data_IF_053272773375
#
_entry.id   IF_053272773375
#
_cell.length_a   1.000
_cell.length_b   1.000
_cell.length_c   1.000
_cell.angle_alpha   90.00
_cell.angle_beta   90.00
_cell.angle_gamma   90.00
#
_symmetry.space_group_name_H-M   'P 1'
#
loop_
_entity.id
_entity.type
_entity.pdbx_description
1 polymer ?
#
# COMPACT_ATOMS: atom_id res chain seq x y z
N UNK A 1 2.00 32.79 30.71
CA UNK A 1 1.20 32.99 29.33
C UNK A 1 1.97 31.55 28.69
N UNK A 2 1.18 29.74 29.21
CA UNK A 2 1.89 28.90 28.62
C UNK A 2 1.57 29.15 27.06
N UNK A 3 2.85 28.91 26.29
CA UNK A 3 2.45 27.74 25.35
C UNK A 3 2.62 26.54 25.39
N UNK A 4 1.99 25.82 25.32
CA UNK A 4 1.59 24.22 24.65
C UNK A 4 2.10 24.01 23.69
N UNK A 5 3.47 23.38 23.84
CA UNK A 5 4.30 22.80 22.83
C UNK A 5 3.74 21.49 23.03
N UNK A 6 2.79 21.18 21.92
CA UNK A 6 2.66 19.55 21.91
C UNK A 6 3.24 19.14 20.76
N UNK A 7 4.26 18.43 21.36
CA UNK A 7 5.37 17.56 20.68
C UNK A 7 4.57 16.71 19.69
N UNK A 8 4.46 17.08 18.47
CA UNK A 8 3.73 16.56 17.47
C UNK A 8 4.93 16.23 16.45
N UNK A 9 5.37 15.07 16.22
CA UNK A 9 6.21 14.27 15.08
C UNK A 9 7.49 14.65 14.43
N UNK A 10 8.43 13.42 15.51
CA UNK A 10 9.54 13.79 14.76
C UNK A 10 9.73 12.88 13.35
N UNK A 11 8.28 12.59 12.81
CA UNK A 11 8.21 11.35 11.91
C UNK A 11 6.99 12.43 10.75
N UNK A 12 7.66 12.42 9.49
CA UNK A 12 7.60 13.02 8.53
C UNK A 12 7.11 12.38 7.23
N UNK A 13 5.94 11.69 6.84
CA UNK A 13 5.45 11.32 5.47
C UNK A 13 4.83 11.95 4.58
N UNK A 14 5.42 11.20 3.44
CA UNK A 14 5.27 12.07 2.12
C UNK A 14 4.48 11.08 1.20
N UNK A 15 3.82 11.63 0.30
CA UNK A 15 3.56 11.10 -0.94
C UNK A 15 4.09 11.52 -2.21
N UNK A 16 4.24 11.18 -3.42
CA UNK A 16 4.50 10.82 -4.85
C UNK A 16 3.61 10.66 -5.61
N UNK A 17 3.18 11.17 -6.76
CA UNK A 17 2.64 10.40 -7.86
C UNK A 17 3.23 11.14 -8.71
N UNK A 18 4.04 10.14 -9.91
CA UNK A 18 4.37 10.56 -10.65
C UNK A 18 3.52 9.74 -12.25
N UNK A 19 3.17 10.54 -13.09
CA UNK A 19 1.87 9.92 -14.29
C UNK A 19 2.71 9.95 -15.54
N UNK A 20 3.12 9.01 -16.34
CA UNK A 20 3.23 9.36 -17.58
C UNK A 20 2.33 8.80 -18.63
N UNK A 21 1.98 9.43 -19.22
CA UNK A 21 1.19 8.79 -20.20
C UNK A 21 1.25 8.46 -21.87
N UNK A 22 1.21 7.89 -22.99
CA UNK A 22 1.17 8.05 -24.23
C UNK A 22 1.03 9.16 -24.96
N UNK A 23 1.28 9.56 -26.15
CA UNK A 23 0.82 10.10 -26.64
C UNK A 23 -0.72 10.47 -27.34
N UNK A 24 -0.78 9.36 -27.23
CA UNK A 24 -2.87 9.39 -27.32
C UNK A 24 -3.48 9.06 -26.71
N UNK A 25 -2.93 9.93 -24.99
CA UNK A 25 -3.16 10.01 -24.20
C UNK A 25 -3.89 8.83 -22.73
N UNK A 26 -2.99 7.58 -23.30
CA UNK A 26 -3.33 6.45 -22.34
C UNK A 26 -1.98 6.36 -21.56
N UNK A 27 -2.78 5.95 -20.36
CA UNK A 27 -1.90 5.57 -19.24
C UNK A 27 -0.35 4.84 -19.68
N UNK A 28 0.60 5.02 -19.38
CA UNK A 28 2.10 4.34 -20.08
C UNK A 28 2.49 3.64 -18.68
N UNK A 29 3.01 4.76 -17.63
CA UNK A 29 3.31 4.47 -16.12
C UNK A 29 2.72 5.51 -15.02
N UNK A 30 2.34 4.56 -13.97
CA UNK A 30 1.80 5.78 -12.83
C UNK A 30 2.88 5.32 -11.83
N UNK A 31 3.49 5.88 -11.04
CA UNK A 31 4.61 5.52 -9.99
C UNK A 31 3.87 5.99 -8.91
N UNK A 32 3.34 5.72 -7.77
CA UNK A 32 3.01 6.03 -6.22
C UNK A 32 3.99 5.32 -5.54
N UNK A 33 4.75 6.39 -4.74
CA UNK A 33 5.61 6.44 -3.51
C UNK A 33 5.32 6.64 -2.58
N UNK A 34 5.43 6.18 -1.49
CA UNK A 34 5.46 6.63 -0.15
C UNK A 34 6.25 6.51 0.52
N UNK A 35 6.73 7.64 1.31
CA UNK A 35 7.99 7.73 2.51
C UNK A 35 7.98 8.07 3.58
N UNK A 36 8.92 7.32 4.35
CA UNK A 36 8.68 8.37 5.54
C UNK A 36 9.97 8.57 6.36
N UNK A 37 10.10 9.52 6.93
CA UNK A 37 11.21 9.95 6.89
C UNK A 37 11.40 10.74 8.83
N UNK A 38 12.38 9.70 9.23
CA UNK A 38 12.20 9.86 10.87
C UNK A 38 14.41 10.47 10.95
N UNK A 39 14.16 11.57 11.85
CA UNK A 39 15.63 11.76 12.64
C UNK A 39 16.95 11.94 11.08
N UNK A 40 16.42 12.07 10.04
CA UNK A 40 17.20 12.10 9.22
C UNK A 40 17.31 10.71 8.15
N UNK A 41 16.56 9.79 8.92
CA UNK A 41 16.69 8.29 8.46
C UNK A 41 14.98 8.39 7.00
N UNK A 42 15.59 8.12 6.13
CA UNK A 42 14.64 7.99 4.59
C UNK A 42 14.35 6.55 5.20
N UNK A 43 12.73 5.84 4.64
CA UNK A 43 12.21 4.87 4.57
C UNK A 43 11.60 4.85 3.64
N UNK A 44 11.53 3.97 2.70
CA UNK A 44 10.95 3.63 1.48
C UNK A 44 9.53 2.95 1.97
N UNK A 45 8.77 3.58 2.53
CA UNK A 45 7.18 2.39 3.17
C UNK A 45 6.78 1.32 1.96
N UNK A 46 6.14 2.20 0.86
CA UNK A 46 5.80 1.87 -0.32
C UNK A 46 5.90 2.53 -1.28
N UNK A 47 5.86 1.71 -2.69
CA UNK A 47 5.76 1.97 -4.03
C UNK A 47 4.78 1.46 -4.31
N UNK A 48 3.64 1.39 -5.18
CA UNK A 48 2.86 1.21 -6.26
C UNK A 48 3.36 1.55 -7.81
N UNK A 49 3.47 0.99 -8.75
CA UNK A 49 3.68 0.91 -10.43
C UNK A 49 2.85 0.25 -10.46
N UNK A 50 1.99 1.12 -11.66
CA UNK A 50 1.37 0.52 -12.46
C UNK A 50 1.82 0.84 -13.94
N UNK A 51 1.87 -0.53 -14.96
CA UNK A 51 2.37 -0.16 -16.29
C UNK A 51 1.69 -0.70 -17.08
N UNK A 52 0.86 0.02 -18.25
CA UNK A 52 0.30 -0.38 -19.10
C UNK A 52 0.65 0.00 -20.79
N UNK A 53 0.29 -0.93 -22.01
CA UNK A 53 1.11 -0.53 -22.98
C UNK A 53 -0.01 -1.51 -24.32
N UNK A 54 -0.15 -0.91 -25.17
CA UNK A 54 -1.13 -2.05 -26.43
C UNK A 54 -2.35 -1.54 -26.25
N UNK A 55 -2.98 -0.60 -25.40
CA UNK A 55 -4.22 -0.53 -25.02
C UNK A 55 -4.98 1.15 -26.14
N UNK A 56 -4.30 1.39 -26.87
CA UNK A 56 -4.51 2.54 -28.29
C UNK A 56 -5.78 1.75 -29.09
N UNK A 57 -5.55 0.92 -29.23
CA UNK A 57 -6.69 0.19 -29.92
C UNK A 57 -7.83 0.25 -29.29
N UNK A 58 -7.98 -0.52 -28.47
CA UNK A 58 -9.29 -0.66 -27.14
C UNK A 58 -9.86 0.97 -27.23
N UNK A 59 -9.64 1.70 -27.69
CA UNK A 59 -10.03 3.25 -27.52
C UNK A 59 -10.07 3.65 -28.68
N UNK A 60 -9.87 3.12 -29.79
CA UNK A 60 -9.61 3.56 -31.26
C UNK A 60 -8.85 4.45 -31.55
N UNK A 61 -7.79 4.91 -30.85
CA UNK A 61 -6.78 5.55 -31.00
C UNK A 61 -5.63 4.82 -31.57
N UNK A 62 -4.43 5.96 -32.21
CA UNK A 62 -3.54 5.30 -32.75
C UNK A 62 -2.32 5.04 -31.53
N UNK A 63 -1.37 4.30 -31.87
CA UNK A 63 -0.26 3.96 -31.49
C UNK A 63 0.97 5.30 -31.82
N UNK A 64 1.52 4.82 -30.56
CA UNK A 64 3.26 6.36 -31.16
C UNK A 64 3.96 5.32 -32.25
N UNK A 65 4.68 6.11 -32.73
CA UNK A 65 5.77 5.80 -33.58
C UNK A 65 6.77 4.69 -32.76
N UNK A 66 6.40 3.36 -33.64
CA UNK A 66 7.45 2.62 -32.97
C UNK A 66 6.45 1.44 -32.02
N UNK A 67 4.84 1.32 -31.54
CA UNK A 67 4.37 0.88 -31.24
C UNK A 67 3.02 0.16 -31.36
N UNK A 68 3.32 0.24 -32.65
CA UNK A 68 2.06 -0.31 -33.02
C UNK A 68 1.85 -1.85 -33.53
N UNK A 69 3.26 -2.76 -32.94
CA UNK A 69 2.89 -4.27 -32.78
C UNK A 69 3.29 -4.39 -31.22
N UNK A 70 3.02 -3.54 -30.66
CA UNK A 70 2.73 -4.06 -29.11
C UNK A 70 1.80 -4.40 -28.78
N UNK A 71 2.13 -5.97 -27.85
CA UNK A 71 0.85 -6.58 -27.02
C UNK A 71 0.39 -5.65 -25.94
N UNK A 72 -1.27 -5.87 -25.79
CA UNK A 72 -1.72 -5.21 -25.04
C UNK A 72 -1.20 -5.58 -23.96
N UNK A 73 -0.73 -4.98 -23.06
CA UNK A 73 0.09 -5.20 -21.57
C UNK A 73 -0.42 -4.80 -20.14
N UNK A 74 -0.88 -4.99 -18.65
CA UNK A 74 -0.92 -4.02 -17.81
C UNK A 74 -0.61 -4.93 -16.71
N UNK A 75 0.06 -4.55 -16.02
CA UNK A 75 0.89 -4.84 -14.61
C UNK A 75 0.90 -3.68 -13.48
N UNK A 76 1.22 -4.66 -12.96
CA UNK A 76 1.86 -3.79 -11.23
C UNK A 76 2.97 -4.22 -10.53
N UNK A 77 3.73 -3.59 -9.92
CA UNK A 77 4.49 -3.73 -9.13
C UNK A 77 4.75 -3.16 -8.14
N UNK A 78 5.24 -3.71 -7.09
CA UNK A 78 5.03 -3.17 -5.72
C UNK A 78 6.44 -3.02 -4.80
N UNK A 79 6.28 -2.19 -4.09
CA UNK A 79 7.89 -2.39 -3.12
C UNK A 79 7.44 -1.74 -1.90
N UNK A 80 8.00 -2.72 -1.02
CA UNK A 80 7.59 -2.59 0.35
C UNK A 80 8.78 -2.98 1.27
N UNK A 81 9.56 -1.34 2.26
CA UNK A 81 10.28 -1.52 3.16
C UNK A 81 11.39 -1.72 2.00
N UNK A 82 11.66 -0.81 1.28
CA UNK A 82 13.42 -1.57 -0.22
C UNK A 82 12.94 -2.64 -0.61
N UNK A 83 11.85 -3.44 -0.36
CA UNK A 83 12.32 -4.87 -1.12
C UNK A 83 11.08 -5.06 -1.64
N UNK A 84 11.53 -4.96 -3.21
CA UNK A 84 10.75 -5.33 -4.33
C UNK A 84 9.82 -6.65 -4.54
N UNK A 85 8.73 -6.61 -4.04
CA UNK A 85 7.53 -7.50 -4.62
C UNK A 85 7.35 -8.48 -5.93
N UNK A 86 7.17 -9.32 -6.41
CA UNK A 86 6.96 -10.15 -7.58
C UNK A 86 5.56 -9.31 -8.17
N UNK A 87 6.06 -9.14 -9.53
CA UNK A 87 5.13 -8.15 -9.95
C UNK A 87 3.89 -8.92 -10.47
N UNK A 88 2.59 -8.26 -10.61
CA UNK A 88 1.74 -9.76 -11.19
C UNK A 88 1.29 -8.64 -11.84
N UNK A 89 0.90 -9.77 -12.82
CA UNK A 89 0.25 -9.23 -14.50
C UNK A 89 -1.29 -9.38 -14.34
N UNK A 90 -1.77 -7.74 -15.19
CA UNK A 90 -3.29 -8.15 -15.43
C UNK A 90 -3.72 -9.13 -16.23
N UNK A 91 -3.08 -8.69 -17.72
CA UNK A 91 -3.39 -9.28 -18.19
C UNK A 91 -1.67 -8.95 -19.23
N UNK A 92 -2.17 -9.78 -20.86
CA UNK A 92 -1.10 -10.24 -21.46
C UNK A 92 -1.70 -10.41 -22.76
N UNK A 93 -1.81 -9.57 -23.47
CA UNK A 93 -2.25 -10.13 -25.09
C UNK A 93 -3.50 -9.59 -24.88
N UNK A 94 -4.43 -9.34 -25.83
CA UNK A 94 -5.76 -8.62 -26.63
C UNK A 94 -6.95 -10.04 -26.07
N UNK A 95 -6.26 -11.09 -26.08
CA UNK A 95 -7.37 -12.53 -25.92
C UNK A 95 -7.48 -12.54 -24.43
N UNK A 96 -6.48 -12.40 -23.40
CA UNK A 96 -6.71 -12.06 -22.40
C UNK A 96 -7.21 -11.42 -21.65
N UNK A 97 -6.99 -9.89 -22.02
CA UNK A 97 -7.57 -8.94 -21.91
C UNK A 97 -8.98 -8.84 -22.16
N UNK A 98 -9.48 -9.66 -23.16
CA UNK A 98 -11.07 -9.29 -23.48
C UNK A 98 -11.72 -10.67 -22.52
N UNK A 99 -10.98 -11.86 -22.27
CA UNK A 99 -11.29 -12.46 -21.90
C UNK A 99 -11.50 -12.18 -19.98
N UNK A 100 -10.79 -11.02 -19.52
CA UNK A 100 -10.88 -10.61 -18.08
C UNK A 100 -12.00 -9.48 -18.17
N UNK A 101 -12.31 -8.62 -19.19
CA UNK A 101 -12.95 -7.72 -19.25
C UNK A 101 -14.88 -8.41 -19.57
N UNK A 102 -14.64 -9.40 -20.24
CA UNK A 102 -16.10 -10.33 -19.91
C UNK A 102 -16.10 -10.72 -18.56
N UNK A 103 -14.99 -11.36 -18.00
CA UNK A 103 -15.19 -12.30 -16.47
C UNK A 103 -15.14 -11.45 -15.32
N UNK A 104 -14.39 -9.91 -15.07
CA UNK A 104 -14.83 -9.09 -14.39
C UNK A 104 -15.73 -8.33 -14.00
N UNK A 105 -16.56 -9.02 -13.31
CA UNK A 105 -17.21 -8.53 -11.68
C UNK A 105 -16.43 -7.21 -11.64
N UNK A 106 -16.61 -6.06 -11.52
CA UNK A 106 -16.11 -5.05 -10.70
C UNK A 106 -15.43 -5.32 -9.22
N UNK A 107 -15.39 -6.07 -9.03
CA UNK A 107 -14.97 -6.85 -7.76
C UNK A 107 -13.35 -6.65 -7.16
N UNK A 108 -12.88 -5.68 -6.54
CA UNK A 108 -11.43 -5.74 -6.20
C UNK A 108 -11.12 -7.24 -5.93
N UNK A 109 -9.65 -7.42 -6.60
CA UNK A 109 -8.95 -8.79 -6.43
C UNK A 109 -7.27 -8.17 -5.75
N UNK A 110 -7.25 -9.42 -4.90
CA UNK A 110 -6.04 -8.89 -3.98
C UNK A 110 -4.44 -9.31 -4.63
N UNK A 111 -4.22 -8.34 -4.85
CA UNK A 111 -2.51 -8.29 -5.78
C UNK A 111 -1.48 -9.26 -4.41
N UNK A 112 -1.55 -8.17 -2.96
CA UNK A 112 -0.63 -8.48 -2.00
C UNK A 112 -1.45 -8.73 -1.00
N UNK A 113 -1.37 -10.09 0.14
CA UNK A 113 -1.20 -10.32 0.85
C UNK A 113 -0.48 -10.70 2.25
N UNK A 114 0.01 -10.32 3.50
CA UNK A 114 0.77 -11.11 3.73
C UNK A 114 0.84 -10.35 5.31
N UNK A 115 1.42 -10.59 6.10
CA UNK A 115 1.77 -10.86 7.80
C UNK A 115 3.56 -10.63 7.47
N UNK A 116 4.03 -9.93 8.07
CA UNK A 116 5.51 -9.01 8.21
C UNK A 116 5.83 -8.90 9.54
N UNK A 117 6.72 -9.43 10.04
CA UNK A 117 7.08 -9.14 11.50
C UNK A 117 7.99 -8.23 11.30
N UNK A 118 8.20 -6.98 11.60
CA UNK A 118 9.28 -5.94 11.35
C UNK A 118 10.21 -5.98 12.29
N UNK A 119 9.87 -6.30 14.10
CA UNK A 119 11.06 -6.16 15.21
C UNK A 119 10.40 -7.29 15.67
N UNK A 120 11.63 -8.15 16.05
CA UNK A 120 11.43 -9.12 17.37
C UNK A 120 12.41 -9.30 18.02
N UNK A 121 12.37 -8.65 19.42
CA UNK A 121 13.03 -8.34 20.34
C UNK A 121 12.89 -9.06 21.15
N UNK A 122 13.86 -10.21 21.82
CA UNK A 122 14.02 -10.72 23.35
C UNK A 122 14.84 -10.81 23.83
N UNK A 123 15.07 -10.42 24.81
CA UNK A 123 15.93 -10.07 26.16
C UNK A 123 16.22 -10.38 27.25
N UNK A 124 16.45 -11.97 28.06
CA UNK A 124 16.52 -11.24 29.41
C UNK A 124 17.32 -11.08 30.03
N UNK A 125 17.24 -10.72 31.19
CA UNK A 125 17.99 -9.45 31.80
C UNK A 125 18.00 -10.25 33.62
N UNK A 126 19.37 -10.63 34.06
CA UNK A 126 19.24 -10.81 35.43
C UNK A 126 19.85 -9.43 36.03
N UNK A 127 18.83 -9.16 37.58
CA UNK A 127 18.15 -7.92 37.95
C UNK A 127 19.54 -7.95 38.85
N UNK A 128 20.09 -6.90 39.64
CA UNK A 128 20.65 -6.63 40.59
C UNK A 128 20.44 -7.92 41.47
N UNK A 129 18.92 -7.92 41.90
CA UNK A 129 18.43 -8.70 42.90
C UNK A 129 18.47 -10.25 43.12
N UNK A 130 19.30 -10.37 41.58
CA UNK A 130 18.82 -11.78 41.41
C UNK A 130 17.87 -12.64 40.61
N UNK A 131 16.78 -11.78 40.72
CA UNK A 131 16.06 -12.72 39.81
C UNK A 131 15.86 -12.35 38.19
N UNK A 132 15.03 -12.98 37.38
CA UNK A 132 15.10 -13.20 35.94
C UNK A 132 13.78 -11.89 35.41
N UNK A 133 14.22 -10.92 34.76
CA UNK A 133 13.45 -10.24 33.94
C UNK A 133 13.52 -10.69 32.37
N UNK A 134 12.35 -10.79 31.84
CA UNK A 134 12.14 -11.04 30.25
C UNK A 134 11.91 -9.81 30.02
N UNK A 135 12.02 -9.59 29.06
CA UNK A 135 11.66 -8.12 27.95
C UNK A 135 11.18 -8.92 26.52
N UNK A 136 10.16 -8.82 25.99
CA UNK A 136 9.93 -9.65 24.55
C UNK A 136 9.25 -8.12 23.77
N UNK A 137 9.72 -7.48 22.67
CA UNK A 137 9.00 -6.80 22.09
C UNK A 137 8.84 -7.01 20.73
N UNK A 138 7.81 -7.40 19.85
CA UNK A 138 7.72 -7.71 18.79
C UNK A 138 6.10 -6.64 18.15
N UNK A 139 6.76 -6.42 16.77
CA UNK A 139 6.14 -5.48 15.76
C UNK A 139 5.52 -6.02 14.58
N UNK A 140 4.70 -6.71 14.49
CA UNK A 140 3.84 -7.55 12.92
C UNK A 140 3.25 -5.80 12.11
N UNK A 141 3.19 -6.34 10.64
CA UNK A 141 2.70 -5.72 10.30
C UNK A 141 1.92 -6.06 8.98
N UNK A 142 0.52 -6.38 9.13
CA UNK A 142 -0.82 -6.79 7.76
C UNK A 142 -0.86 -5.60 6.97
N UNK A 143 -0.71 -6.50 5.61
CA UNK A 143 -0.74 -5.84 4.22
C UNK A 143 -1.71 -6.60 3.71
N UNK A 144 -2.88 -5.70 2.91
CA UNK A 144 -4.05 -6.22 1.74
C UNK A 144 -3.93 -5.20 0.95
N UNK A 145 -2.96 -5.23 -0.04
CA UNK A 145 -3.59 -4.67 -1.57
C UNK A 145 -4.09 -5.16 -2.35
N UNK A 146 -5.24 -4.13 -2.84
CA UNK A 146 -6.39 -5.07 -3.87
C UNK A 146 -6.44 -3.70 -4.58
N UNK A 147 -7.15 -4.27 -5.88
CA UNK A 147 -6.63 -3.84 -6.96
C UNK A 147 -8.19 -3.99 -8.30
N UNK A 148 -9.03 -2.92 -8.42
CA UNK A 148 -10.02 -3.31 -8.95
C UNK A 148 -10.22 -2.53 -10.50
N UNK A 149 -10.77 -2.72 -11.79
CA UNK A 149 -10.85 -2.13 -12.91
C UNK A 149 -11.86 -2.45 -13.40
N UNK A 150 -12.86 -1.47 -13.86
CA UNK A 150 -14.04 -1.17 -14.43
C UNK A 150 -13.92 -0.63 -16.00
N UNK A 151 -14.44 -1.41 -16.39
CA UNK A 151 -14.42 -0.65 -18.27
C UNK A 151 -15.68 -0.72 -18.98
N UNK A 152 -16.09 0.69 -18.55
CA UNK A 152 -17.45 0.69 -19.69
C UNK A 152 -17.34 1.35 -21.55
N UNK A 153 -17.11 0.69 -22.38
CA UNK A 153 -16.97 0.86 -23.66
C UNK A 153 -18.38 2.12 -23.83
N UNK A 154 -19.86 1.43 -23.57
CA UNK A 154 -20.73 2.50 -23.88
C UNK A 154 -20.90 3.68 -23.64
N UNK A 155 -20.31 3.86 -21.93
CA UNK A 155 -20.40 5.08 -21.29
C UNK A 155 -19.05 5.59 -21.53
N UNK A 156 -18.18 5.51 -22.16
CA UNK A 156 -16.40 5.21 -22.43
C UNK A 156 -15.92 5.68 -20.99
N UNK A 157 -15.74 5.44 -20.25
CA UNK A 157 -15.50 5.43 -18.99
C UNK A 157 -14.93 4.12 -18.66
N UNK A 158 -14.00 4.34 -17.76
CA UNK A 158 -13.36 3.58 -16.87
C UNK A 158 -12.57 3.93 -15.83
N UNK A 159 -13.11 3.36 -14.60
CA UNK A 159 -12.74 3.54 -13.22
C UNK A 159 -11.47 2.38 -12.26
N UNK A 160 -10.96 3.04 -11.78
CA UNK A 160 -9.96 1.88 -11.43
C UNK A 160 -9.55 2.22 -9.86
N UNK A 161 -9.92 1.25 -9.30
CA UNK A 161 -9.95 1.55 -7.71
C UNK A 161 -8.45 0.55 -6.83
N UNK A 162 -7.79 1.36 -6.11
CA UNK A 162 -6.84 0.73 -5.39
C UNK A 162 -6.46 0.65 -4.06
N UNK A 163 -7.37 0.16 -3.74
CA UNK A 163 -7.64 -0.08 -2.52
C UNK A 163 -5.80 -0.91 -1.22
N UNK A 164 -5.34 0.02 -0.61
CA UNK A 164 -4.42 -0.42 0.35
C UNK A 164 -5.10 -0.37 2.03
N UNK A 165 -4.69 -1.59 2.46
CA UNK A 165 -4.85 -1.62 3.67
C UNK A 165 -3.59 -2.02 4.52
N UNK A 166 -3.44 -1.69 5.38
CA UNK A 166 -2.66 -2.09 6.61
C UNK A 166 -3.13 -1.77 8.02
N UNK A 167 -2.41 -2.94 8.81
CA UNK A 167 -2.86 -2.77 9.94
C UNK A 167 -1.39 -3.19 11.43
N UNK A 168 -0.90 -2.24 11.73
CA UNK A 168 0.03 -2.55 12.71
C UNK A 168 0.08 -2.19 14.04
N UNK A 169 0.84 -3.79 14.49
CA UNK A 169 0.30 -4.22 16.12
C UNK A 169 1.73 -4.06 16.34
N UNK A 170 2.20 -3.38 17.77
CA UNK A 170 3.07 -3.62 18.61
C UNK A 170 2.81 -3.48 19.91
N UNK A 171 3.51 -5.12 20.26
CA UNK A 171 3.34 -5.89 21.79
C UNK A 171 4.39 -5.88 22.68
N UNK A 172 4.85 -5.22 23.80
CA UNK A 172 6.01 -5.29 24.35
C UNK A 172 5.09 -6.08 25.77
N UNK A 173 6.11 -6.74 26.17
CA UNK A 173 5.87 -7.81 27.60
C UNK A 173 6.92 -7.83 28.18
N UNK A 174 6.98 -7.31 29.34
CA UNK A 174 8.00 -7.50 30.34
C UNK A 174 7.54 -8.46 31.71
N UNK A 175 8.17 -9.74 31.47
CA UNK A 175 8.03 -10.23 32.98
C UNK A 175 8.95 -10.53 34.08
N UNK A 176 8.92 -10.59 34.97
CA UNK A 176 9.63 -10.69 35.93
C UNK A 176 9.45 -12.03 36.81
N UNK A 177 10.31 -12.97 37.08
CA UNK A 177 10.04 -14.20 37.79
C UNK A 177 10.83 -14.52 39.17
N UNK A 178 10.08 -14.76 39.84
CA UNK A 178 10.16 -14.87 41.16
C UNK A 178 10.18 -16.26 41.37
N UNK A 179 11.05 -16.86 42.53
CA UNK A 179 10.84 -18.13 42.63
C UNK A 179 8.85 -18.65 43.14
N UNK A 180 8.41 -17.71 43.84
CA UNK A 180 7.34 -17.84 44.48
C UNK A 180 5.95 -17.22 43.53
N UNK A 181 6.71 -16.21 42.76
CA UNK A 181 5.54 -15.56 42.54
C UNK A 181 5.95 -14.67 40.35
N UNK A 182 5.12 -14.30 40.12
CA UNK A 182 4.88 -13.74 38.80
C UNK A 182 4.53 -12.42 38.50
N UNK A 183 5.15 -11.19 37.82
CA UNK A 183 4.57 -10.36 37.93
C UNK A 183 5.20 -9.55 36.27
N UNK A 184 4.03 -9.52 35.83
CA UNK A 184 3.98 -9.13 33.91
C UNK A 184 3.69 -7.70 34.28
N UNK A 185 4.10 -7.06 33.08
CA UNK A 185 2.92 -5.95 32.33
C UNK A 185 3.07 -5.80 30.25
N UNK A 186 2.14 -6.06 30.07
CA UNK A 186 1.90 -6.30 28.84
C UNK A 186 1.12 -5.02 28.54
N UNK A 187 1.97 -4.57 27.17
CA UNK A 187 1.22 -3.37 26.35
C UNK A 187 1.24 -3.82 24.73
N UNK A 188 0.10 -2.94 24.08
CA UNK A 188 -0.02 -3.20 22.97
C UNK A 188 -0.91 -2.07 22.49
N UNK A 189 0.23 -1.47 21.36
CA UNK A 189 -0.32 -0.46 20.34
C UNK A 189 -1.28 -1.27 19.03
N UNK A 190 -2.30 -1.06 18.91
CA UNK A 190 -2.92 -1.21 17.21
C UNK A 190 -2.77 0.05 16.61
N UNK A 191 -2.56 0.00 15.75
CA UNK A 191 -2.97 1.14 14.16
C UNK A 191 -3.72 0.13 12.95
N UNK A 192 -4.47 0.59 12.26
CA UNK A 192 -5.05 0.53 11.09
C UNK A 192 -5.44 2.01 10.37
N UNK A 193 -4.51 1.25 8.97
CA UNK A 193 -4.61 2.32 7.58
C UNK A 193 -5.35 1.95 6.85
N UNK A 194 -6.18 2.54 6.44
CA UNK A 194 -6.53 2.34 4.90
C UNK A 194 -6.87 3.69 3.93
N UNK A 195 -6.09 3.15 2.93
CA UNK A 195 -6.07 4.27 1.47
C UNK A 195 -6.39 3.92 0.32
N UNK A 196 -7.46 4.12 0.11
CA UNK A 196 -8.17 3.81 -1.32
C UNK A 196 -7.93 5.34 -2.53
N UNK A 197 -7.20 4.52 -3.32
CA UNK A 197 -6.78 5.38 -4.45
C UNK A 197 -7.91 5.29 -6.07
N UNK A 198 -8.71 6.02 -5.83
CA UNK A 198 -9.44 6.17 -7.15
C UNK A 198 -9.40 7.19 -8.31
N UNK A 199 -9.32 6.54 -9.61
CA UNK A 199 -8.90 7.06 -11.28
C UNK A 199 -9.86 7.07 -11.83
N UNK A 200 -10.89 7.89 -11.90
CA UNK A 200 -12.08 7.76 -13.32
C UNK A 200 -11.37 8.72 -14.54
N UNK A 201 -11.67 7.88 -15.55
CA UNK A 201 -11.19 8.52 -16.50
C UNK A 201 -12.45 8.15 -17.12
N UNK A 202 -12.66 9.39 -18.19
CA UNK A 202 -13.72 9.66 -19.53
C UNK A 202 -13.38 9.99 -20.51
N UNK A 203 -13.14 8.74 -21.43
CA UNK A 203 -12.43 8.82 -22.95
C UNK A 203 -13.36 9.39 -23.82
N UNK A 204 -14.68 9.94 -23.39
CA UNK A 204 -15.68 9.95 -24.83
C UNK A 204 -14.95 11.45 -25.85
N UNK A 205 -14.13 12.23 -25.54
CA UNK A 205 -13.91 13.20 -26.13
C UNK A 205 -12.16 13.35 -25.91
N UNK A 206 -11.25 13.80 -26.72
CA UNK A 206 -10.02 14.22 -26.66
C UNK A 206 -9.62 15.77 -25.88
N UNK A 207 -8.69 16.44 -25.51
CA UNK A 207 -8.20 15.50 -24.14
C UNK A 207 -8.87 15.02 -23.17
N UNK A 208 -8.36 13.62 -22.66
CA UNK A 208 -9.32 12.77 -21.55
C UNK A 208 -9.82 13.45 -20.27
N UNK A 209 -11.03 12.78 -19.74
CA UNK A 209 -11.10 13.55 -18.18
C UNK A 209 -10.50 12.75 -17.48
N UNK A 210 -9.63 12.84 -16.74
CA UNK A 210 -8.94 12.12 -15.98
C UNK A 210 -9.22 12.82 -14.36
N UNK A 211 -9.62 12.20 -13.52
CA UNK A 211 -9.93 12.51 -12.01
C UNK A 211 -9.23 11.65 -10.92
N UNK A 212 -8.52 12.17 -10.41
CA UNK A 212 -7.71 11.03 -9.20
C UNK A 212 -8.19 11.67 -7.98
N UNK A 213 -8.03 10.72 -7.12
CA UNK A 213 -9.27 10.96 -5.94
C UNK A 213 -8.20 9.73 -5.09
N UNK A 214 -7.40 10.30 -3.75
CA UNK A 214 -6.76 9.84 -2.75
C UNK A 214 -7.49 10.09 -1.71
N UNK A 215 -8.73 8.83 -1.42
CA UNK A 215 -9.56 8.22 -0.06
C UNK A 215 -8.53 8.55 0.84
N UNK A 216 -8.49 9.07 2.25
CA UNK A 216 -8.09 8.68 3.33
C UNK A 216 -9.35 8.01 4.25
N UNK A 217 -9.30 6.77 4.66
CA UNK A 217 -10.38 6.62 5.72
C UNK A 217 -9.48 7.11 7.35
N UNK A 218 -10.42 6.49 7.93
CA UNK A 218 -10.40 7.18 9.85
C UNK A 218 -9.24 6.07 10.14
N UNK A 219 -8.33 6.40 10.38
CA UNK A 219 -6.84 5.49 11.67
C UNK A 219 -7.15 4.90 12.77
N UNK A 220 -8.19 4.33 13.00
CA UNK A 220 -8.37 3.69 14.33
C UNK A 220 -7.31 3.28 15.30
N UNK A 221 -6.99 4.24 16.05
CA UNK A 221 -5.47 3.52 16.99
C UNK A 221 -6.03 3.48 18.51
N UNK A 222 -5.72 1.82 18.81
CA UNK A 222 -6.21 1.24 19.60
C UNK A 222 -4.86 1.27 21.05
N UNK A 223 -5.27 1.25 22.16
CA UNK A 223 -3.79 0.99 23.21
C UNK A 223 -4.79 0.03 24.17
N UNK A 224 -3.86 -0.96 24.81
CA UNK A 224 -3.84 -1.56 25.73
C UNK A 224 -2.65 -2.02 26.69
N UNK A 225 -3.17 -1.95 27.91
CA UNK A 225 -2.54 -2.11 29.23
C UNK A 225 -2.49 -3.22 29.95
N UNK A 226 -1.84 -4.45 30.15
CA UNK A 226 -2.43 -5.64 31.07
C UNK A 226 -1.92 -5.22 32.23
N UNK A 227 -1.75 -5.70 33.47
CA UNK A 227 -0.67 -5.60 34.28
C UNK A 227 -1.18 -6.57 35.63
#
# INVERSE_FOLDING_TARGET
>A
MARDRSSAADITSTYSLDILYSGSGVLRRSNMNIFALSHGVHLHGLQVAIEAQGMESLIGAKADEGEEELDSFAGMSAVLFDVQLRPVTFFKGYSDLMSKMFSLSGDPMSVVKGLILLTDHSQVIRLQSGLKASVEFQGGLAIDISGGMEISLWYRESKTSVNNRGALVIAGNVLVDMDFMRAGVEVSFETEASLDFITTVQFSEYPFLVCMQMDKATFPFREFVTK
#
